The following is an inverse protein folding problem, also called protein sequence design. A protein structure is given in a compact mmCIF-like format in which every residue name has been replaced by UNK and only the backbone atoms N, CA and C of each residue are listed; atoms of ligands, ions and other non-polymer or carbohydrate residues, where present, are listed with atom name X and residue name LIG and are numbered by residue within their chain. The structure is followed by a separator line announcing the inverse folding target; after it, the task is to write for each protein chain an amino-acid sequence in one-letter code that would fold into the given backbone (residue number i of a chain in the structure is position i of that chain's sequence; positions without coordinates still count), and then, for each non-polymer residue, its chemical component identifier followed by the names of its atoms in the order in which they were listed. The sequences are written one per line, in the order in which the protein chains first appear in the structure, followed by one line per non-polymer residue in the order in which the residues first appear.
data_IF_607427937382
#
_entry.id   IF_607427937382
#
_cell.length_a   1.000
_cell.length_b   1.000
_cell.length_c   1.000
_cell.angle_alpha   90.00
_cell.angle_beta   90.00
_cell.angle_gamma   90.00
#
_symmetry.space_group_name_H-M   'P 1'
#
loop_
_entity.id
_entity.type
_entity.pdbx_description
1 polymer ?
#
# COMPACT_ATOMS: atom_id res chain seq x y z
N UNK A 1 11.71 -1.19 -11.65
CA UNK A 1 12.16 -0.14 -11.43
C UNK A 1 12.65 0.19 -9.85
N UNK A 2 11.14 0.49 -9.44
CA UNK A 2 11.50 0.56 -7.97
C UNK A 2 12.01 0.31 -6.85
N UNK A 3 12.49 -1.26 -7.16
CA UNK A 3 13.66 -2.04 -6.60
C UNK A 3 14.71 -1.52 -6.66
N UNK A 4 15.58 -1.12 -8.00
CA UNK A 4 16.82 -0.95 -8.80
C UNK A 4 17.13 0.81 -7.82
N UNK A 5 15.85 1.85 -7.88
CA UNK A 5 15.87 3.33 -7.77
C UNK A 5 16.22 2.83 -6.04
N UNK A 6 15.72 2.03 -5.50
CA UNK A 6 15.79 1.73 -3.78
C UNK A 6 17.34 1.22 -3.60
N UNK A 7 17.92 1.18 -4.84
CA UNK A 7 19.35 -0.46 -4.64
C UNK A 7 19.01 -1.48 -3.28
N UNK A 8 17.98 -2.09 -4.06
CA UNK A 8 17.50 -3.32 -3.16
C UNK A 8 17.93 -4.46 -3.37
N UNK A 9 18.18 -5.57 -3.20
CA UNK A 9 18.54 -6.70 -3.42
C UNK A 9 18.28 -7.36 -4.49
N UNK A 10 18.66 -7.92 -6.12
CA UNK A 10 17.91 -8.38 -7.03
C UNK A 10 18.93 -9.63 -7.58
N UNK A 11 18.10 -10.59 -7.86
CA UNK A 11 18.94 -11.93 -8.45
C UNK A 11 19.74 -11.72 -9.80
N UNK A 12 19.32 -10.89 -10.85
CA UNK A 12 19.56 -10.61 -11.95
C UNK A 12 20.69 -9.55 -12.02
N UNK A 13 20.72 -8.09 -10.74
CA UNK A 13 21.60 -7.50 -10.75
C UNK A 13 20.94 -6.30 -11.44
N UNK A 14 19.67 -6.36 -11.86
CA UNK A 14 19.13 -4.97 -12.37
C UNK A 14 19.67 -4.88 -13.82
N UNK A 15 20.43 -6.56 -14.22
CA UNK A 15 20.46 -6.31 -15.37
C UNK A 15 19.66 -6.11 -16.64
N UNK A 16 17.89 -6.73 -16.34
CA UNK A 16 16.61 -6.64 -17.39
C UNK A 16 15.95 -5.12 -16.73
N UNK A 17 17.09 -4.41 -16.12
CA UNK A 17 15.65 -2.89 -15.80
C UNK A 17 15.95 -2.06 -16.80
N UNK A 18 15.23 -1.61 -17.38
CA UNK A 18 14.83 -0.70 -18.76
C UNK A 18 15.70 0.67 -18.87
N UNK A 19 16.61 1.19 -19.55
CA UNK A 19 17.68 2.30 -19.70
C UNK A 19 16.64 3.54 -19.47
N UNK A 20 15.47 3.42 -20.57
CA UNK A 20 14.84 4.71 -20.50
C UNK A 20 13.41 3.45 -19.89
N UNK A 21 12.52 4.91 -19.70
CA UNK A 21 10.79 4.67 -18.73
C UNK A 21 10.13 5.66 -19.68
N UNK A 22 8.97 5.27 -20.51
CA UNK A 22 8.25 5.77 -21.29
C UNK A 22 7.11 6.92 -19.85
N UNK A 23 6.88 8.04 -20.06
CA UNK A 23 6.92 8.81 -19.06
C UNK A 23 5.49 9.79 -19.91
N UNK A 24 4.21 9.69 -19.64
CA UNK A 24 3.50 10.85 -20.49
C UNK A 24 3.52 12.10 -19.57
N UNK A 25 3.51 13.14 -20.44
CA UNK A 25 3.34 14.63 -19.75
C UNK A 25 2.44 15.24 -21.05
N UNK A 26 1.31 15.97 -20.24
CA UNK A 26 1.28 17.59 -21.19
C UNK A 26 1.74 18.27 -20.93
N UNK A 27 1.99 18.63 -22.39
CA UNK A 27 2.40 20.11 -23.15
C UNK A 27 1.32 20.83 -23.68
N UNK A 28 1.42 21.68 -23.43
CA UNK A 28 0.29 22.92 -24.18
C UNK A 28 -0.71 22.10 -24.50
N UNK A 29 -1.61 21.45 -23.86
CA UNK A 29 -2.88 20.51 -23.95
C UNK A 29 -2.74 19.45 -24.53
N UNK A 30 -2.22 18.91 -24.79
CA UNK A 30 -1.17 18.00 -26.01
C UNK A 30 -0.41 16.35 -24.99
N UNK A 31 -0.84 15.16 -25.06
CA UNK A 31 -0.36 14.38 -24.67
C UNK A 31 0.79 13.95 -25.15
N UNK A 32 2.19 14.23 -24.77
CA UNK A 32 3.53 14.17 -25.36
C UNK A 32 4.00 12.66 -24.01
N UNK A 33 4.55 11.27 -24.62
CA UNK A 33 5.38 10.68 -24.39
C UNK A 33 6.44 10.51 -24.80
N UNK A 34 6.97 11.27 -23.38
CA UNK A 34 8.97 11.17 -23.06
C UNK A 34 10.00 9.50 -23.07
N UNK A 35 10.36 9.63 -23.89
CA UNK A 35 11.56 8.04 -23.20
C UNK A 35 12.45 9.18 -22.05
N UNK A 36 12.39 8.95 -20.49
CA UNK A 36 13.19 9.74 -19.79
C UNK A 36 13.82 8.48 -19.56
N UNK A 37 15.30 8.86 -19.01
CA UNK A 37 16.50 7.83 -18.44
C UNK A 37 15.74 7.18 -17.32
N UNK A 38 16.07 6.35 -16.49
CA UNK A 38 15.88 5.53 -15.67
C UNK A 38 16.20 6.33 -14.17
N UNK A 39 17.46 7.37 -14.38
CA UNK A 39 17.28 7.87 -13.05
C UNK A 39 16.88 9.27 -13.50
N UNK A 40 16.31 9.75 -14.30
CA UNK A 40 15.61 11.23 -14.12
C UNK A 40 14.34 10.85 -14.57
N UNK A 41 13.77 10.10 -14.82
CA UNK A 41 12.22 9.78 -14.57
C UNK A 41 11.44 9.59 -13.27
N UNK A 42 10.24 10.54 -12.76
CA UNK A 42 9.56 9.96 -11.67
C UNK A 42 9.01 9.00 -11.55
N UNK A 43 9.32 8.05 -11.30
CA UNK A 43 8.49 6.93 -10.58
C UNK A 43 7.12 7.01 -9.96
N UNK A 44 5.71 7.32 -9.95
CA UNK A 44 4.62 7.60 -9.55
C UNK A 44 3.96 5.60 -9.16
N UNK A 45 3.98 6.00 -8.15
CA UNK A 45 3.25 4.64 -7.67
C UNK A 45 2.00 4.90 -6.62
N UNK A 46 0.79 4.86 -7.55
CA UNK A 46 -0.83 4.49 -7.33
C UNK A 46 -1.28 3.48 -5.71
N UNK A 47 -1.58 4.53 -4.64
CA UNK A 47 -1.95 3.43 -3.69
C UNK A 47 -3.49 3.74 -2.67
N UNK A 48 -4.38 2.51 -2.65
CA UNK A 48 -5.66 2.92 -2.59
C UNK A 48 -5.67 4.01 -1.10
N UNK A 49 -6.76 4.79 -1.13
CA UNK A 49 -6.84 4.71 0.13
C UNK A 49 -8.23 4.09 1.07
N UNK A 50 -8.35 3.42 1.98
CA UNK A 50 -9.82 2.82 2.69
C UNK A 50 -10.07 3.72 3.30
N UNK A 51 -11.71 3.30 3.84
CA UNK A 51 -11.95 4.31 4.54
C UNK A 51 -11.51 3.75 5.92
N UNK A 52 -11.67 4.30 6.99
CA UNK A 52 -11.06 4.13 8.75
C UNK A 52 -11.89 2.70 8.65
N UNK A 53 -11.89 1.84 9.70
CA UNK A 53 -13.03 0.51 9.96
C UNK A 53 -13.57 1.22 11.48
N UNK A 54 -15.11 0.69 10.79
CA UNK A 54 -16.16 1.08 11.43
C UNK A 54 -16.20 -0.32 12.35
N UNK A 55 -16.19 -0.40 13.80
CA UNK A 55 -16.22 -1.23 14.71
C UNK A 55 -17.66 -1.39 14.93
N UNK A 56 -18.66 0.13 14.77
CA UNK A 56 -19.88 0.14 15.49
C UNK A 56 -20.90 -0.77 15.27
N UNK A 57 -20.62 -1.09 13.55
CA UNK A 57 -22.05 -2.25 13.24
C UNK A 57 -21.51 -3.96 12.79
N UNK A 58 -22.86 -4.38 12.74
CA UNK A 58 -22.90 -5.88 13.48
C UNK A 58 -22.81 -6.63 11.72
N UNK A 59 -22.73 -5.87 10.59
CA UNK A 59 -22.69 -6.12 9.37
C UNK A 59 -21.27 -5.96 8.92
N UNK A 60 -20.43 -6.85 8.32
CA UNK A 60 -19.19 -6.91 7.72
C UNK A 60 -19.49 -5.67 6.38
N UNK A 61 -18.34 -4.67 6.85
CA UNK A 61 -19.18 -3.77 5.84
C UNK A 61 -18.17 -4.04 4.17
N UNK A 62 -18.79 -3.74 2.90
CA UNK A 62 -17.64 -3.53 1.64
C UNK A 62 -16.47 -2.88 2.35
N UNK A 63 -15.57 -3.25 1.10
CA UNK A 63 -14.18 -2.36 1.15
C UNK A 63 -14.57 -1.05 0.65
N UNK A 64 -14.72 0.23 1.00
CA UNK A 64 -14.59 1.26 0.55
C UNK A 64 -13.41 2.27 0.59
N UNK A 65 -13.33 1.98 -1.29
CA UNK A 65 -12.24 3.38 -1.11
C UNK A 65 -12.64 4.63 -1.30
N UNK A 66 -11.80 5.30 -0.82
CA UNK A 66 -12.04 6.54 -0.41
C UNK A 66 -11.10 8.15 -1.08
N UNK A 67 -10.03 7.13 -1.49
CA UNK A 67 -8.93 7.89 -2.15
C UNK A 67 -8.07 7.09 -2.97
N UNK A 68 -6.84 8.19 -3.60
CA UNK A 68 -5.65 7.54 -3.97
C UNK A 68 -4.83 8.25 -3.38
N UNK A 69 -3.60 7.38 -2.45
CA UNK A 69 -2.17 8.52 -2.65
C UNK A 69 -1.01 7.90 -3.57
N UNK A 70 -0.60 9.00 -4.08
CA UNK A 70 0.62 8.58 -4.57
C UNK A 70 1.72 8.87 -4.03
N UNK A 71 2.31 7.64 -3.84
CA UNK A 71 4.24 7.91 -3.77
C UNK A 71 5.18 7.93 -4.95
N UNK A 72 5.69 8.97 -4.80
CA UNK A 72 6.80 9.18 -5.67
C UNK A 72 8.29 8.57 -5.71
N UNK A 73 9.07 8.19 -6.26
CA UNK A 73 10.48 7.29 -5.95
C UNK A 73 11.38 8.35 -7.60
N UNK A 74 12.26 7.97 -7.39
CA UNK A 74 13.76 8.87 -8.22
C UNK A 74 13.34 10.05 -8.52
N UNK A 75 13.57 10.79 -9.49
CA UNK A 75 13.06 12.32 -9.96
C UNK A 75 12.09 12.62 -8.96
N UNK A 76 12.10 14.30 -8.53
CA UNK A 76 11.35 15.26 -7.98
C UNK A 76 10.12 15.46 -9.40
N UNK A 77 8.82 15.04 -8.76
CA UNK A 77 8.14 14.91 -10.25
C UNK A 77 7.81 16.38 -10.65
N UNK A 78 7.90 17.43 -9.90
CA UNK A 78 8.04 18.47 -10.20
C UNK A 78 9.10 19.55 -10.94
N UNK A 79 9.95 19.20 -10.26
CA UNK A 79 11.25 19.49 -10.96
C UNK A 79 11.57 18.47 -12.72
N UNK A 80 11.42 17.34 -12.57
CA UNK A 80 11.13 16.46 -14.01
C UNK A 80 9.68 17.49 -14.98
N UNK A 81 8.96 17.93 -14.69
CA UNK A 81 7.71 18.89 -15.17
C UNK A 81 8.58 20.10 -15.53
N UNK A 82 9.18 20.76 -14.86
CA UNK A 82 9.59 21.83 -15.21
C UNK A 82 10.97 22.01 -15.79
N UNK A 83 11.55 20.71 -15.68
CA UNK A 83 12.93 20.70 -16.85
C UNK A 83 11.56 20.20 -18.45
N UNK A 84 10.88 19.72 -18.56
CA UNK A 84 10.38 19.37 -19.76
C UNK A 84 9.38 20.35 -20.33
N UNK A 85 9.34 21.39 -19.48
CA UNK A 85 8.16 22.06 -19.67
C UNK A 85 6.94 21.80 -19.77
N UNK A 86 6.54 20.70 -18.86
CA UNK A 86 5.22 20.02 -18.22
C UNK A 86 4.59 21.22 -17.30
N UNK A 87 2.87 21.33 -17.78
CA UNK A 87 2.10 21.71 -17.02
C UNK A 87 2.05 20.58 -15.75
N UNK A 88 1.71 19.25 -15.85
CA UNK A 88 1.16 18.31 -15.48
C UNK A 88 1.92 16.93 -15.72
N UNK A 89 1.75 16.03 -14.77
CA UNK A 89 2.14 14.64 -15.10
C UNK A 89 1.04 13.78 -14.68
N UNK A 90 0.76 13.03 -15.79
CA UNK A 90 -0.75 12.52 -15.34
C UNK A 90 -0.24 10.67 -15.09
N UNK A 91 -0.62 10.57 -14.08
CA UNK A 91 -0.80 8.98 -14.10
C UNK A 91 -2.21 8.22 -14.30
N UNK A 92 -1.87 7.15 -15.37
CA UNK A 92 -2.94 6.64 -15.97
C UNK A 92 -2.84 4.89 -15.30
N UNK A 93 -4.02 5.12 -14.18
CA UNK A 93 -4.49 3.97 -13.20
C UNK A 93 -5.18 2.73 -14.17
N UNK A 94 -4.72 1.93 -14.96
CA UNK A 94 -4.97 1.40 -15.66
C UNK A 94 -4.88 -0.22 -14.43
N UNK A 95 -6.25 -1.07 -14.39
CA UNK A 95 -6.12 -2.10 -14.23
C UNK A 95 -6.16 -2.32 -12.22
N UNK A 96 -6.38 -1.15 -11.39
CA UNK A 96 -6.35 -0.72 -9.99
C UNK A 96 -7.53 -1.78 -9.68
N UNK A 97 -7.06 -3.07 -9.11
CA UNK A 97 -8.10 -3.61 -7.99
C UNK A 97 -7.56 -3.64 -6.79
N UNK A 98 -8.72 -2.89 -6.15
CA UNK A 98 -8.05 -2.46 -4.86
C UNK A 98 -8.62 -3.20 -4.01
N UNK A 99 -9.11 -4.44 -4.44
CA UNK A 99 -10.23 -5.62 -3.58
C UNK A 99 -8.61 -6.27 -3.31
N UNK A 100 -7.91 -7.01 -4.78
CA UNK A 100 -6.68 -7.18 -4.36
C UNK A 100 -5.60 -6.91 -3.58
N UNK A 101 -5.48 -5.74 -3.55
CA UNK A 101 -4.74 -4.91 -3.27
C UNK A 101 -5.25 -5.32 -1.63
N UNK A 102 -6.13 -4.74 -1.09
CA UNK A 102 -6.59 -4.96 0.34
C UNK A 102 -6.37 -6.53 0.83
N UNK A 103 -6.47 -7.61 -0.23
CA UNK A 103 -6.40 -9.17 0.03
C UNK A 103 -4.87 -9.35 0.38
N UNK A 104 -4.12 -8.55 -0.45
CA UNK A 104 -2.41 -8.86 -0.25
C UNK A 104 -1.68 -8.00 1.33
N UNK A 105 -2.54 -6.90 1.41
CA UNK A 105 -2.50 -6.15 2.93
C UNK A 105 -2.40 -7.43 3.91
N UNK A 106 -3.86 -7.73 3.60
CA UNK A 106 -4.26 -9.22 4.99
C UNK A 106 -3.58 -9.67 5.04
N UNK A 107 -2.90 -10.41 3.50
CA UNK A 107 -1.89 -11.61 3.54
C UNK A 107 -0.62 -11.50 4.45
N UNK A 108 -0.17 -10.11 4.08
CA UNK A 108 0.71 -9.65 5.09
C UNK A 108 0.84 -9.60 6.77
N UNK A 109 -0.45 -9.13 6.54
CA UNK A 109 -0.53 -8.83 8.03
C UNK A 109 -0.85 -10.20 8.90
N UNK A 110 -1.47 -11.03 8.44
CA UNK A 110 -1.61 -12.84 8.89
C UNK A 110 -0.38 -13.17 8.53
N UNK A 111 0.47 -13.20 7.67
CA UNK A 111 1.82 -13.73 7.70
C UNK A 111 3.04 -13.41 8.94
N UNK A 112 2.89 -11.87 9.50
CA UNK A 112 3.84 -11.57 10.19
C UNK A 112 3.17 -11.86 11.44
N UNK A 113 1.77 -11.70 11.74
CA UNK A 113 1.30 -12.45 12.81
C UNK A 113 1.48 -13.96 13.44
N UNK A 114 1.73 -14.76 12.27
CA UNK A 114 2.36 -16.40 11.96
C UNK A 114 3.45 -16.44 12.50
N UNK A 115 4.64 -15.41 11.85
CA UNK A 115 5.68 -15.56 12.29
C UNK A 115 6.29 -14.74 13.74
N UNK A 116 5.43 -14.02 13.99
CA UNK A 116 5.73 -13.64 15.24
C UNK A 116 4.74 -14.42 16.57
N UNK A 117 4.26 -15.42 15.89
CA UNK A 117 4.02 -16.83 17.12
C UNK A 117 2.23 -15.88 17.79
N UNK A 118 2.03 -14.79 17.50
CA UNK A 118 0.58 -14.09 17.56
C UNK A 118 -1.01 -14.62 17.42
N UNK A 119 -0.82 -15.65 16.44
CA UNK A 119 -1.92 -16.51 15.59
C UNK A 119 -2.82 -17.36 16.62
N UNK A 120 -2.08 -17.86 17.72
CA UNK A 120 -2.27 -18.86 18.65
C UNK A 120 -3.45 -18.42 19.46
N UNK A 121 -3.31 -17.05 20.25
CA UNK A 121 -3.97 -15.90 21.36
C UNK A 121 -5.27 -15.41 20.08
N UNK A 122 -5.36 -15.53 18.57
CA UNK A 122 -6.42 -14.91 17.86
C UNK A 122 -7.76 -15.74 17.60
N UNK A 123 -9.01 -15.96 18.46
CA UNK A 123 -10.35 -16.18 18.13
C UNK A 123 -10.59 -15.90 16.80
N UNK A 124 -11.26 -17.23 16.36
CA UNK A 124 -12.19 -17.31 14.91
C UNK A 124 -11.06 -16.74 13.84
N UNK A 125 -9.71 -17.26 14.02
CA UNK A 125 -8.78 -16.72 12.61
C UNK A 125 -8.77 -17.07 11.50
N UNK A 126 -9.92 -18.02 11.07
CA UNK A 126 -10.28 -18.75 10.08
C UNK A 126 -11.24 -17.40 9.24
N UNK A 127 -11.84 -16.47 10.15
CA UNK A 127 -12.32 -14.73 9.79
C UNK A 127 -11.54 -14.69 8.55
N UNK A 128 -11.06 -14.22 9.08
CA UNK A 128 -9.56 -13.42 8.14
C UNK A 128 -9.28 -14.00 6.99
N UNK A 129 -8.93 -15.23 6.77
CA UNK A 129 -8.56 -16.44 5.76
C UNK A 129 -9.28 -16.30 4.87
N UNK A 130 -10.79 -16.57 5.46
CA UNK A 130 -12.05 -16.64 4.11
C UNK A 130 -12.29 -15.56 3.65
N UNK A 131 -12.05 -14.36 4.13
CA UNK A 131 -11.97 -13.04 3.67
C UNK A 131 -10.62 -12.37 2.15
N UNK A 132 -9.47 -13.26 2.77
CA UNK A 132 -8.57 -13.28 2.10
C UNK A 132 -8.56 -14.30 0.51
N UNK A 133 -9.22 -15.50 0.90
CA UNK A 133 -9.05 -16.41 0.07
C UNK A 133 -10.74 -16.38 -1.06
N UNK A 134 -11.07 -15.16 -1.19
CA UNK A 134 -12.40 -14.96 -1.97
C UNK A 134 -13.53 -15.01 -1.22
N UNK A 135 -13.78 -15.43 -0.42
CA UNK A 135 -15.57 -15.94 -0.08
C UNK A 135 -16.03 -15.13 0.89
N UNK A 136 -17.27 -14.59 0.75
CA UNK A 136 -17.52 -13.62 0.09
C UNK A 136 -16.65 -12.04 0.58
N UNK A 137 -16.69 -11.56 -0.64
CA UNK A 137 -16.09 -9.91 -0.32
C UNK A 137 -16.30 -9.35 1.17
N UNK A 138 -15.54 -9.93 1.60
CA UNK A 138 -15.77 -9.56 3.59
C UNK A 138 -14.88 -8.49 3.76
N UNK A 139 -13.61 -8.30 2.88
CA UNK A 139 -12.31 -7.78 3.32
C UNK A 139 -12.49 -6.29 3.65
N UNK A 140 -13.60 -5.53 3.70
CA UNK A 140 -13.82 -4.44 4.15
C UNK A 140 -13.95 -4.68 5.55
N UNK A 141 -14.23 -5.68 6.25
CA UNK A 141 -14.36 -5.36 7.58
C UNK A 141 -13.11 -5.75 8.52
N UNK A 142 -12.05 -5.63 7.61
CA UNK A 142 -10.28 -6.31 7.78
C UNK A 142 -9.63 -5.22 7.81
N UNK A 143 -9.48 -4.79 6.86
CA UNK A 143 -8.71 -3.67 6.18
C UNK A 143 -9.22 -1.69 5.94
N UNK A 144 -8.57 -1.34 6.47
CA UNK A 144 -8.86 0.11 6.32
C UNK A 144 -7.65 1.18 6.01
N UNK A 145 -7.38 2.61 6.10
CA UNK A 145 -6.19 3.52 6.42
C UNK A 145 -6.64 3.92 7.91
N UNK A 146 -4.82 4.48 7.88
CA UNK A 146 -5.20 5.66 8.80
C UNK A 146 -5.49 6.84 8.71
N UNK A 147 -5.67 7.84 8.91
CA UNK A 147 -5.91 9.25 8.43
C UNK A 147 -4.12 9.78 7.99
N UNK A 148 -4.71 10.40 7.49
CA UNK A 148 -3.28 11.23 6.61
C UNK A 148 -3.63 12.67 7.94
N UNK A 149 -1.66 12.82 8.33
CA UNK A 149 -0.85 12.83 7.24
C UNK A 149 -0.15 11.70 6.98
N UNK A 150 0.45 10.74 6.35
CA UNK A 150 1.12 9.55 6.13
C UNK A 150 2.65 10.08 6.46
N UNK A 151 3.38 9.87 7.32
CA UNK A 151 4.81 10.26 7.94
C UNK A 151 5.61 9.02 6.95
N UNK A 152 6.63 10.04 7.02
CA UNK A 152 7.65 9.59 5.95
C UNK A 152 8.85 8.38 7.06
N UNK A 153 9.40 7.51 6.21
CA UNK A 153 10.48 6.87 7.38
C UNK A 153 11.90 6.67 6.43
N UNK A 154 12.41 8.13 5.91
CA UNK A 154 13.65 7.80 5.30
C UNK A 154 14.23 6.62 5.46
N UNK A 155 15.00 5.34 4.17
CA UNK A 155 15.86 4.15 4.47
C UNK A 155 14.61 3.10 4.90
N UNK A 156 13.49 3.26 5.41
CA UNK A 156 12.92 2.18 5.73
C UNK A 156 11.74 1.76 4.25
N UNK A 157 12.08 0.65 4.06
CA UNK A 157 11.29 0.07 3.00
C UNK A 157 10.16 -0.27 3.17
N UNK A 158 9.45 -1.19 4.31
CA UNK A 158 8.40 -1.77 4.41
C UNK A 158 8.60 -1.74 6.24
N UNK A 159 7.32 -1.27 7.09
CA UNK A 159 7.09 -0.91 8.05
C UNK A 159 5.85 -1.66 8.66
N UNK A 160 5.67 -2.93 9.26
CA UNK A 160 5.11 -3.54 9.80
C UNK A 160 4.68 -3.85 11.80
N UNK A 161 3.78 -3.31 12.20
CA UNK A 161 3.83 -3.77 13.50
C UNK A 161 2.51 -4.75 14.23
N UNK A 162 2.67 -4.93 14.73
CA UNK A 162 1.37 -5.39 15.58
C UNK A 162 1.06 -4.87 16.61
N UNK A 163 0.03 -4.58 17.53
CA UNK A 163 -0.57 -3.86 18.41
C UNK A 163 -2.01 -4.92 19.13
N UNK A 164 -2.05 -3.99 20.52
CA UNK A 164 -3.64 -4.86 21.10
C UNK A 164 -4.45 -3.69 21.36
N UNK A 165 -5.45 -3.68 20.66
CA UNK A 165 -6.88 -2.74 21.05
C UNK A 165 -6.90 -2.85 22.58
N UNK A 166 -7.26 -2.09 23.25
CA UNK A 166 -8.05 -2.07 24.34
C UNK A 166 -9.51 -2.41 24.92
N UNK A 167 -10.19 -2.08 23.84
CA UNK A 167 -11.59 -2.38 23.98
C UNK A 167 -12.23 -2.28 22.59
N UNK A 168 -13.12 -3.12 21.95
CA UNK A 168 -12.60 -4.44 22.41
C UNK A 168 -10.98 -5.07 21.71
N UNK A 169 -10.57 -6.01 22.33
CA UNK A 169 -9.34 -6.89 22.74
C UNK A 169 -8.92 -7.31 21.18
N UNK A 170 -8.35 -6.87 20.56
CA UNK A 170 -8.12 -7.28 19.02
C UNK A 170 -6.63 -7.01 18.84
N UNK A 171 -5.84 -7.97 18.07
CA UNK A 171 -4.79 -8.39 17.12
C UNK A 171 -5.06 -7.31 16.12
N UNK A 172 -3.86 -6.13 16.49
CA UNK A 172 -4.03 -5.14 15.04
C UNK A 172 -2.63 -5.45 13.97
N UNK A 173 -2.57 -5.20 13.22
CA UNK A 173 -1.51 -5.02 12.08
C UNK A 173 -1.38 -3.52 11.16
N UNK A 174 0.01 -2.86 11.63
CA UNK A 174 -0.18 -1.85 10.85
C UNK A 174 0.80 -1.72 9.39
N UNK A 175 0.43 -1.37 8.79
CA UNK A 175 1.63 -1.73 7.66
C UNK A 175 1.18 -0.45 6.22
N UNK A 176 2.53 -0.38 6.65
CA UNK A 176 3.23 0.88 5.48
C UNK A 176 4.54 0.52 4.53
N UNK A 177 3.74 -0.18 3.34
CA UNK A 177 4.26 -0.27 2.21
C UNK A 177 5.60 1.13 1.94
N UNK A 178 6.43 0.66 1.36
CA UNK A 178 7.06 1.66 1.35
C UNK A 178 7.47 3.13 2.40
N UNK A 179 7.50 3.06 3.24
CA UNK A 179 7.44 4.03 4.19
C UNK A 179 8.28 5.41 4.20
N UNK A 180 9.61 5.25 3.13
CA UNK A 180 10.51 6.00 2.73
C UNK A 180 9.43 7.12 2.11
N UNK A 181 8.67 6.59 1.09
CA UNK A 181 7.77 7.38 0.25
C UNK A 181 6.27 8.06 1.10
N UNK A 182 6.39 7.46 2.57
CA UNK A 182 5.01 8.62 3.27
C UNK A 182 4.07 7.65 1.97
N UNK A 183 3.94 6.45 2.07
CA UNK A 183 2.57 5.80 1.40
C UNK A 183 1.76 5.95 2.53
N UNK A 184 0.34 5.65 2.53
CA UNK A 184 -0.59 5.05 3.73
C UNK A 184 -0.18 3.70 4.09
N UNK A 185 -0.89 4.46 6.22
CA UNK A 185 -0.50 3.11 6.27
C UNK A 185 -1.74 2.10 6.55
N UNK A 186 -1.92 1.32 6.36
CA UNK A 186 -3.17 0.27 6.49
C UNK A 186 -2.97 -0.36 7.73
N UNK A 187 -4.32 -0.53 8.02
CA UNK A 187 -4.54 -1.42 9.33
C UNK A 187 -5.29 -2.43 9.17
N UNK A 188 -4.84 -3.70 9.49
CA UNK A 188 -5.76 -4.78 9.44
C UNK A 188 -5.29 -5.37 10.54
N UNK A 189 -7.47 -5.53 10.87
CA UNK A 189 -7.71 -6.58 12.09
C UNK A 189 -7.14 -7.94 11.69
N UNK A 190 -6.65 -8.68 12.60
CA UNK A 190 -6.41 -10.14 12.27
C UNK A 190 -7.37 -10.68 13.19
N UNK A 191 -7.83 -10.32 14.27
CA UNK A 191 -9.17 -11.67 14.73
C UNK A 191 -9.25 -10.38 16.38
N UNK A 192 -10.26 -11.07 17.37
CA UNK A 192 -10.09 -11.09 18.26
C UNK A 192 -8.87 -11.78 19.13
N UNK A 193 -8.65 -10.99 20.30
CA UNK A 193 -8.15 -11.84 21.29
C UNK A 193 -9.08 -12.44 22.43
N UNK A 194 -8.13 -13.60 23.24
CA UNK A 194 -8.68 -14.16 24.24
C UNK A 194 -8.87 -13.24 25.23
N UNK A 195 -9.62 -13.05 26.43
CA UNK A 195 -9.67 -12.58 27.65
C UNK A 195 -9.18 -13.54 28.54
N UNK A 196 -7.92 -13.24 28.90
CA UNK A 196 -7.64 -14.18 30.28
C UNK A 196 -8.11 -14.09 30.49
N UNK A 197 -9.10 -15.13 31.77
CA UNK A 197 -9.91 -15.97 32.47
C UNK A 197 -9.00 -15.50 33.43
#
# INVERSE_FOLDING_TARGET
MVRYIQNAPSRSKHEDVPKTIPVTITLDRREVLIQATRDEAPILLPFPIFAPLDYSTAKTPELKLVGIATGSFGADPEAFAKQHGAKEIELKIVNSDAIAFARMVAKIAYGFAHANGQLPQVKNKSALVRAIMLEPNSIGGFVGTLPSPFKKYPGVQHRIFLRETAAPKMLVAEIQLFASAGAPTYVVIIGRLSEDD
#
